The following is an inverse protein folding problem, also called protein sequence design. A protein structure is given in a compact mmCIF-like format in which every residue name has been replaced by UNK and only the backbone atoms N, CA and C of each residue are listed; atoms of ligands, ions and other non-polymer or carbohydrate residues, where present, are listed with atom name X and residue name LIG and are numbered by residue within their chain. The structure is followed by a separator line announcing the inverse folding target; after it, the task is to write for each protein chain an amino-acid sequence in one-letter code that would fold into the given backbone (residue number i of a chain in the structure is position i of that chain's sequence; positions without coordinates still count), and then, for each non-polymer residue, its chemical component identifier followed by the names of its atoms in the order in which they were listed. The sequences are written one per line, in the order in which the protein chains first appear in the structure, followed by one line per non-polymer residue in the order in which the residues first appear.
data_IF_377906179777
#
_entry.id   IF_377906179777
#
_cell.length_a   1.000
_cell.length_b   1.000
_cell.length_c   1.000
_cell.angle_alpha   90.00
_cell.angle_beta   90.00
_cell.angle_gamma   90.00
#
_symmetry.space_group_name_H-M   'P 1'
#
loop_
_entity.id
_entity.type
_entity.pdbx_description
1 polymer ?
#
# COMPACT_ATOMS: atom_id res chain seq x y z
N UNK A 1 10.23 37.88 -12.78
CA UNK A 1 9.35 37.44 -11.35
C UNK A 1 8.01 37.83 -12.17
N UNK A 2 8.30 36.60 -11.72
CA UNK A 2 6.43 35.91 -12.56
C UNK A 2 5.74 35.57 -11.23
N UNK A 3 4.67 36.15 -10.78
CA UNK A 3 3.84 35.98 -9.79
C UNK A 3 3.76 34.74 -9.09
N UNK A 4 4.25 34.37 -8.34
CA UNK A 4 3.46 32.69 -7.44
C UNK A 4 2.31 33.34 -6.64
N UNK A 5 0.87 32.97 -7.36
CA UNK A 5 -0.27 33.44 -7.23
C UNK A 5 -1.33 31.96 -7.19
N UNK A 6 -1.19 30.89 -6.41
CA UNK A 6 -2.16 29.81 -6.22
C UNK A 6 -1.61 29.29 -4.91
N UNK A 7 -2.02 30.18 -3.22
CA UNK A 7 -2.48 29.78 -2.12
C UNK A 7 -3.69 29.02 -2.57
N UNK A 8 -3.88 27.99 -2.96
CA UNK A 8 -5.28 26.78 -3.17
C UNK A 8 -5.98 27.19 -1.33
N UNK A 9 -6.76 26.99 -1.44
CA UNK A 9 -7.72 26.90 0.04
C UNK A 9 -7.42 25.36 0.54
N UNK A 10 -6.79 25.22 1.41
CA UNK A 10 -6.47 23.98 2.48
C UNK A 10 -7.45 22.95 2.37
N UNK A 11 -7.25 22.17 2.34
CA UNK A 11 -8.05 20.72 2.19
C UNK A 11 -8.50 20.51 3.51
N UNK A 12 -8.07 21.06 4.43
CA UNK A 12 -8.43 20.70 5.70
C UNK A 12 -10.07 20.63 5.78
N UNK A 13 -10.59 19.39 6.30
CA UNK A 13 -11.88 19.12 6.43
C UNK A 13 -12.96 19.19 5.41
N UNK A 14 -12.48 19.20 4.19
CA UNK A 14 -13.12 19.57 2.93
C UNK A 14 -14.47 18.45 2.78
N UNK A 15 -14.42 17.11 3.30
CA UNK A 15 -15.38 15.78 3.13
C UNK A 15 -16.04 15.55 4.40
N UNK A 16 -14.97 15.71 5.18
CA UNK A 16 -15.18 14.84 6.98
C UNK A 16 -16.38 16.02 7.70
N UNK A 17 -16.53 17.01 7.38
CA UNK A 17 -17.38 17.96 7.89
C UNK A 17 -18.76 17.69 6.97
N UNK A 18 -19.18 16.98 6.68
CA UNK A 18 -20.53 16.60 5.76
C UNK A 18 -20.98 16.05 7.07
N UNK A 19 -20.14 15.08 7.36
CA UNK A 19 -20.22 14.04 8.90
C UNK A 19 -20.47 14.61 10.27
N UNK A 20 -19.45 15.80 10.39
CA UNK A 20 -19.38 16.44 11.82
C UNK A 20 -20.14 17.19 12.03
N UNK A 21 -19.96 18.48 10.90
CA UNK A 21 -20.46 19.89 11.68
C UNK A 21 -21.80 20.12 12.24
N UNK A 22 -22.86 19.80 11.86
CA UNK A 22 -24.12 20.21 12.04
C UNK A 22 -24.99 19.61 13.03
N UNK A 23 -25.99 19.70 13.62
CA UNK A 23 -26.70 19.17 14.71
C UNK A 23 -27.55 18.51 13.94
N UNK A 24 -27.85 18.26 12.95
CA UNK A 24 -28.31 17.23 12.11
C UNK A 24 -27.61 16.01 11.87
N UNK A 25 -26.47 15.79 11.95
CA UNK A 25 -25.22 14.86 12.04
C UNK A 25 -24.57 14.59 13.22
N UNK A 26 -25.77 14.74 14.37
CA UNK A 26 -25.39 14.09 15.91
C UNK A 26 -25.32 12.37 15.88
N UNK A 27 -26.49 11.95 15.23
CA UNK A 27 -26.19 10.61 14.83
C UNK A 27 -25.29 9.97 14.39
N UNK A 28 -24.02 10.53 13.21
CA UNK A 28 -22.97 10.15 12.86
C UNK A 28 -22.07 10.51 13.51
N UNK A 29 -22.03 11.63 14.70
CA UNK A 29 -21.30 11.90 15.29
C UNK A 29 -20.90 10.48 16.64
N UNK A 30 -22.37 10.58 16.91
CA UNK A 30 -22.91 9.31 18.00
C UNK A 30 -22.12 8.08 17.86
N UNK A 31 -22.05 7.55 16.36
CA UNK A 31 -21.26 5.94 15.64
C UNK A 31 -19.78 6.93 16.39
N UNK A 32 -19.02 7.91 15.62
CA UNK A 32 -17.98 8.20 15.67
C UNK A 32 -17.51 8.10 17.36
N UNK A 33 -18.37 8.26 17.97
CA UNK A 33 -17.95 8.34 19.47
C UNK A 33 -17.62 6.58 20.01
N UNK A 34 -18.61 5.84 19.45
CA UNK A 34 -18.07 4.46 19.66
C UNK A 34 -16.87 3.81 19.20
N UNK A 35 -16.75 4.53 17.74
CA UNK A 35 -15.17 4.31 17.58
C UNK A 35 -13.94 5.23 17.89
N UNK A 36 -14.14 6.05 19.18
CA UNK A 36 -12.88 6.49 19.78
C UNK A 36 -12.92 7.45 19.87
N UNK A 37 -13.94 8.55 18.63
CA UNK A 37 -13.83 9.75 18.66
C UNK A 37 -13.95 10.31 20.24
N UNK A 38 -13.38 11.78 20.37
CA UNK A 38 -13.53 12.80 21.33
C UNK A 38 -14.34 14.62 20.65
N UNK A 39 -14.88 14.80 21.60
CA UNK A 39 -15.69 15.73 20.93
C UNK A 39 -14.59 16.93 20.28
N UNK A 40 -13.20 16.68 20.55
CA UNK A 40 -12.18 17.64 19.64
C UNK A 40 -12.02 17.32 18.93
N UNK A 41 -11.88 16.12 17.98
CA UNK A 41 -11.46 15.06 16.90
C UNK A 41 -12.23 15.37 15.64
N UNK A 42 -13.75 16.16 16.26
CA UNK A 42 -14.15 16.34 15.35
C UNK A 42 -13.69 17.78 14.50
N UNK A 43 -12.98 18.36 14.88
CA UNK A 43 -12.42 19.31 14.15
C UNK A 43 -10.88 19.34 13.53
N UNK A 44 -10.67 17.96 13.47
CA UNK A 44 -9.37 17.25 12.49
C UNK A 44 -9.76 16.83 11.50
N UNK A 45 -8.83 16.66 10.33
CA UNK A 45 -9.06 16.29 9.20
C UNK A 45 -9.28 14.66 9.62
N UNK A 46 -10.08 13.54 8.68
CA UNK A 46 -9.81 12.34 8.76
C UNK A 46 -9.39 12.06 8.10
N UNK A 47 -8.32 11.05 8.31
CA UNK A 47 -7.61 10.24 6.98
C UNK A 47 -7.89 8.57 7.62
N UNK A 48 -8.50 8.10 6.30
CA UNK A 48 -8.78 6.93 5.89
C UNK A 48 -6.97 6.03 5.61
N UNK A 49 -7.07 4.80 6.43
CA UNK A 49 -5.82 4.15 6.46
C UNK A 49 -5.89 2.55 6.16
N UNK A 50 -6.33 2.74 4.90
CA UNK A 50 -6.54 0.86 3.49
C UNK A 50 -5.10 0.47 3.84
N UNK A 51 -5.71 -0.62 4.82
CA UNK A 51 -4.66 -2.21 5.16
C UNK A 51 -5.43 -2.72 4.09
N UNK A 52 -4.38 -3.61 3.58
CA UNK A 52 -4.57 -4.33 2.37
C UNK A 52 -4.12 -6.25 3.41
N UNK A 53 -3.95 -5.72 5.10
CA UNK A 53 -3.68 -7.07 5.77
C UNK A 53 -4.61 -8.08 5.54
N UNK A 54 -3.50 -9.13 5.79
CA UNK A 54 -4.32 -10.84 6.01
C UNK A 54 -3.12 -11.70 6.03
N UNK A 55 -3.71 -12.80 6.40
CA UNK A 55 -2.72 -13.84 6.40
C UNK A 55 -2.93 -14.75 5.90
N UNK A 56 -3.20 -14.62 4.35
CA UNK A 56 -3.61 -15.53 3.47
C UNK A 56 -2.69 -15.37 2.40
N UNK A 57 -1.13 -14.48 3.19
CA UNK A 57 0.16 -14.41 2.19
C UNK A 57 1.27 -13.89 3.00
N UNK A 58 2.56 -14.07 3.03
CA UNK A 58 3.44 -13.44 3.92
C UNK A 58 3.70 -12.56 3.17
N UNK A 59 3.21 -11.89 2.10
CA UNK A 59 3.22 -10.16 1.52
C UNK A 59 2.37 -9.04 2.35
N UNK A 60 1.62 -9.71 3.33
CA UNK A 60 0.49 -8.65 3.72
C UNK A 60 0.43 -9.10 5.23
N UNK A 61 0.81 -10.19 6.05
CA UNK A 61 0.80 -10.89 7.04
C UNK A 61 1.04 -9.35 8.52
N UNK A 62 1.73 -8.67 8.38
CA UNK A 62 2.55 -7.75 8.64
C UNK A 62 2.02 -6.30 8.61
N UNK A 63 0.94 -5.95 7.17
CA UNK A 63 0.64 -4.41 7.13
C UNK A 63 -0.39 -4.36 8.21
N UNK A 64 -1.13 -4.66 9.32
CA UNK A 64 -2.19 -4.18 10.40
C UNK A 64 -0.48 -3.22 11.16
N UNK A 65 0.47 -3.96 11.24
CA UNK A 65 1.50 -3.56 12.34
C UNK A 65 1.49 -1.77 11.59
N UNK A 66 1.90 -1.85 10.47
CA UNK A 66 2.31 -0.59 9.30
C UNK A 66 1.34 0.24 9.56
N UNK A 67 0.12 -0.01 9.61
CA UNK A 67 -1.00 0.55 9.32
C UNK A 67 -1.30 1.68 10.71
N UNK A 68 -1.08 0.70 12.01
CA UNK A 68 -0.72 1.48 13.27
C UNK A 68 -0.28 2.37 13.25
N UNK A 69 1.49 2.02 12.25
CA UNK A 69 2.60 3.06 12.39
C UNK A 69 1.69 3.86 11.94
N UNK A 70 1.14 4.08 10.42
CA UNK A 70 0.62 5.52 9.58
C UNK A 70 -0.28 6.03 10.38
N UNK A 71 -1.45 5.43 11.34
CA UNK A 71 -2.28 5.68 12.35
C UNK A 71 -1.89 6.92 13.31
N UNK A 72 -0.35 6.54 13.88
CA UNK A 72 0.53 7.01 14.63
C UNK A 72 1.47 8.50 14.39
N UNK A 73 1.58 8.47 12.91
CA UNK A 73 2.08 9.38 11.98
C UNK A 73 0.69 10.53 12.48
N UNK A 74 -0.53 10.19 11.62
CA UNK A 74 -1.65 11.09 11.22
C UNK A 74 -1.59 11.90 12.89
N UNK A 75 -1.69 10.87 13.76
CA UNK A 75 -1.85 11.56 15.46
C UNK A 75 -1.11 12.54 15.32
N UNK A 76 -0.15 12.35 15.35
CA UNK A 76 1.36 13.45 15.45
C UNK A 76 1.17 14.34 14.92
N UNK A 77 0.68 14.40 13.78
CA UNK A 77 0.49 15.61 12.68
C UNK A 77 -1.21 16.33 13.35
N UNK A 78 -1.75 15.58 14.18
CA UNK A 78 -2.97 16.65 14.41
C UNK A 78 -4.53 15.54 13.23
N UNK A 79 -3.87 14.97 12.77
CA UNK A 79 -5.21 14.23 12.62
C UNK A 79 -6.19 13.55 12.90
N UNK A 80 -7.19 12.79 12.56
CA UNK A 80 -7.61 11.34 13.00
C UNK A 80 -8.10 10.11 12.10
N UNK A 81 -6.74 9.83 12.92
CA UNK A 81 -6.80 7.96 11.01
C UNK A 81 -8.16 7.42 11.97
N UNK A 82 -8.58 6.66 10.89
CA UNK A 82 -9.75 5.60 10.85
C UNK A 82 -9.14 4.25 10.08
N UNK A 83 -8.27 3.16 10.98
CA UNK A 83 -7.92 2.01 9.97
C UNK A 83 -9.22 1.20 9.16
N UNK A 84 -9.11 0.75 8.42
CA UNK A 84 -10.00 -0.07 8.04
C UNK A 84 -9.66 -1.02 6.58
N UNK A 85 -10.03 -2.12 6.41
CA UNK A 85 -9.40 -3.61 5.84
C UNK A 85 -10.07 -3.22 4.16
N UNK A 86 -9.05 -3.82 3.55
CA UNK A 86 -9.20 -4.64 1.69
C UNK A 86 -8.96 -5.55 1.62
N UNK A 87 -9.42 -6.85 1.10
CA UNK A 87 -8.96 -7.94 0.70
C UNK A 87 -7.43 -7.75 -0.21
N UNK A 88 -6.88 -9.22 0.12
CA UNK A 88 -5.57 -9.16 -0.70
C UNK A 88 -5.77 -10.78 -1.18
N UNK A 89 -5.18 -10.86 -2.32
CA UNK A 89 -5.17 -12.67 -2.54
C UNK A 89 -3.40 -12.78 -2.93
N UNK A 90 -3.01 -14.17 -2.85
CA UNK A 90 -1.91 -14.33 -2.97
C UNK A 90 -1.18 -15.15 -4.75
N UNK A 91 -0.53 -14.34 -5.69
CA UNK A 91 -0.20 -15.01 -6.67
C UNK A 91 0.50 -15.89 -6.67
N UNK A 92 1.98 -16.12 -5.49
CA UNK A 92 2.14 -17.21 -5.35
C UNK A 92 1.65 -17.97 -5.28
N UNK A 93 0.92 -18.22 -4.53
CA UNK A 93 -0.15 -19.83 -3.52
C UNK A 93 -1.10 -19.68 -4.71
N UNK A 94 -1.59 -19.41 -5.43
CA UNK A 94 -2.52 -19.38 -6.69
C UNK A 94 -2.05 -19.91 -8.11
N UNK A 95 -0.68 -19.60 -8.32
CA UNK A 95 0.01 -20.20 -9.66
C UNK A 95 0.01 -21.69 -9.72
N UNK A 96 -0.47 -22.02 -11.06
CA UNK A 96 -0.43 -23.18 -11.46
C UNK A 96 -1.90 -23.66 -11.18
N UNK A 97 -2.97 -22.61 -10.60
CA UNK A 97 -4.32 -23.36 -10.60
C UNK A 97 -5.47 -22.31 -10.86
N UNK A 98 -6.47 -22.77 -11.20
CA UNK A 98 -7.77 -22.76 -11.18
C UNK A 98 -8.09 -21.13 -10.43
N UNK A 99 -7.60 -20.84 -9.34
CA UNK A 99 -7.51 -19.98 -8.27
C UNK A 99 -6.73 -18.37 -9.13
N UNK A 100 -5.70 -18.77 -9.82
CA UNK A 100 -5.61 -17.45 -10.39
C UNK A 100 -5.86 -16.68 -11.92
N UNK A 101 -7.26 -17.17 -11.76
CA UNK A 101 -8.04 -16.09 -12.48
C UNK A 101 -8.90 -15.28 -11.84
N UNK A 102 -8.74 -15.44 -10.34
CA UNK A 102 -9.10 -14.34 -9.47
C UNK A 102 -8.15 -12.95 -9.25
N UNK A 103 -6.97 -13.65 -9.60
CA UNK A 103 -5.95 -12.25 -9.39
C UNK A 103 -5.95 -10.91 -9.92
N UNK A 104 -6.30 -11.13 -11.29
CA UNK A 104 -6.40 -9.75 -11.96
C UNK A 104 -7.26 -8.79 -11.24
N UNK A 105 -8.35 -9.59 -10.98
CA UNK A 105 -10.09 -8.75 -10.93
C UNK A 105 -10.02 -8.64 -9.44
N UNK A 106 -9.05 -9.16 -8.29
CA UNK A 106 -8.83 -8.45 -7.21
C UNK A 106 -8.14 -7.06 -6.70
N UNK A 107 -7.46 -6.37 -8.41
CA UNK A 107 -6.90 -5.16 -8.27
C UNK A 107 -8.18 -4.45 -8.29
N UNK A 108 -9.38 -4.47 -8.86
CA UNK A 108 -10.36 -3.98 -9.17
C UNK A 108 -11.16 -3.76 -7.76
N UNK A 109 -11.12 -5.05 -7.15
CA UNK A 109 -12.21 -5.31 -5.75
C UNK A 109 -11.63 -4.42 -4.92
N UNK A 110 -10.04 -4.38 -4.67
CA UNK A 110 -9.28 -3.24 -3.91
C UNK A 110 -9.74 -1.86 -4.07
N UNK A 111 -9.47 -1.24 -5.40
CA UNK A 111 -9.87 -0.16 -5.90
C UNK A 111 -11.03 0.03 -5.22
N UNK A 112 -12.26 -0.30 -5.91
CA UNK A 112 -13.66 -0.07 -5.44
C UNK A 112 -14.26 0.12 -4.31
N UNK A 113 -13.52 -1.05 -3.08
CA UNK A 113 -13.72 -1.30 -1.76
C UNK A 113 -12.87 -0.25 -1.20
N UNK A 114 -11.90 0.85 -1.42
CA UNK A 114 -11.19 1.69 -1.01
C UNK A 114 -11.86 2.55 -1.26
N UNK A 115 -12.02 3.08 -2.32
CA UNK A 115 -13.17 4.12 -2.74
C UNK A 115 -14.65 4.27 -1.96
N UNK A 116 -15.04 3.15 -2.22
CA UNK A 116 -16.64 2.57 -1.57
C UNK A 116 -16.72 3.20 0.52
N UNK A 117 -15.29 2.77 1.02
CA UNK A 117 -14.91 2.98 2.38
C UNK A 117 -14.80 4.96 2.18
N UNK A 118 -14.30 5.44 1.84
CA UNK A 118 -13.37 6.75 1.32
C UNK A 118 -14.41 7.83 1.31
N UNK A 119 -15.43 7.19 0.01
CA UNK A 119 -16.60 7.98 -0.36
C UNK A 119 -17.73 8.22 0.82
N UNK A 120 -17.68 6.55 1.26
CA UNK A 120 -18.88 6.96 2.15
C UNK A 120 -18.57 7.22 3.61
N UNK A 121 -17.39 7.26 3.93
CA UNK A 121 -17.41 7.71 5.41
C UNK A 121 -16.47 9.37 5.20
N UNK A 122 -16.39 9.85 4.10
CA UNK A 122 -16.33 11.44 3.60
C UNK A 122 -14.82 11.70 4.59
N UNK A 123 -13.82 10.68 4.60
CA UNK A 123 -12.71 11.00 4.58
C UNK A 123 -11.53 12.52 3.97
N UNK A 124 -11.48 12.71 4.18
CA UNK A 124 -10.45 14.08 3.89
C UNK A 124 -9.24 13.49 3.02
N UNK A 125 -8.42 13.09 3.77
CA UNK A 125 -7.13 11.91 2.53
C UNK A 125 -7.07 10.37 2.97
N UNK A 126 -6.32 9.72 2.50
CA UNK A 126 -5.80 8.69 2.46
C UNK A 126 -4.30 8.22 2.86
N UNK A 127 -3.80 7.28 3.61
CA UNK A 127 -2.71 6.44 3.20
C UNK A 127 -3.12 5.35 3.10
N UNK A 128 -2.55 4.42 1.71
CA UNK A 128 -3.07 3.57 1.27
C UNK A 128 -1.60 2.47 1.68
N UNK A 129 -1.84 1.16 2.37
CA UNK A 129 -0.83 0.24 2.49
C UNK A 129 -0.93 -0.90 1.60
N UNK A 130 0.05 -1.25 0.41
CA UNK A 130 -0.25 -2.42 -0.25
C UNK A 130 0.91 -3.02 -0.06
N UNK A 131 0.89 -4.25 -0.36
CA UNK A 131 2.35 -5.49 -0.33
C UNK A 131 2.00 -6.48 -1.58
N UNK A 132 1.41 -7.34 -1.80
CA UNK A 132 1.34 -8.24 -3.11
C UNK A 132 0.89 -7.64 -4.44
N UNK A 133 1.08 -8.02 -5.78
CA UNK A 133 1.23 -7.74 -6.53
C UNK A 133 0.22 -6.75 -7.31
N UNK A 134 -1.34 -7.11 -6.99
CA UNK A 134 -2.17 -6.37 -7.16
C UNK A 134 -3.12 -5.32 -6.56
N UNK A 135 -2.39 -5.25 -5.21
CA UNK A 135 -2.60 -4.48 -3.90
C UNK A 135 -2.30 -2.74 -4.74
N UNK A 136 -1.01 -3.11 -5.34
CA UNK A 136 -0.28 -1.60 -5.57
C UNK A 136 -1.11 -1.12 -6.87
N UNK A 137 -1.37 -1.16 -7.70
CA UNK A 137 -1.78 -0.91 -8.91
C UNK A 137 -3.76 -0.62 -8.36
N UNK A 138 -4.11 -1.47 -7.54
CA UNK A 138 -5.68 -1.41 -7.08
C UNK A 138 -5.73 -0.45 -5.91
N UNK A 139 -4.59 -0.06 -4.78
CA UNK A 139 -4.51 1.11 -4.01
C UNK A 139 -4.72 2.29 -5.15
N UNK A 140 -3.72 2.39 -5.96
CA UNK A 140 -3.05 3.71 -6.82
C UNK A 140 -4.52 4.14 -7.63
N UNK A 141 -5.26 3.28 -8.22
CA UNK A 141 -6.61 3.47 -8.95
C UNK A 141 -7.47 4.18 -8.19
N UNK A 142 -7.57 3.40 -6.72
CA UNK A 142 -8.90 4.28 -5.53
C UNK A 142 -8.41 5.91 -5.32
N UNK A 143 -7.14 5.77 -5.24
CA UNK A 143 -6.42 7.46 -5.08
C UNK A 143 -6.25 7.97 -6.31
N UNK A 144 -6.46 7.78 -7.19
CA UNK A 144 -6.79 8.49 -7.99
C UNK A 144 -8.16 8.98 -8.75
N UNK A 145 -9.18 8.14 -8.73
CA UNK A 145 -10.34 7.87 -8.51
C UNK A 145 -10.83 8.87 -8.01
N UNK A 146 -10.57 8.63 -6.47
CA UNK A 146 -11.55 9.38 -5.19
C UNK A 146 -11.04 11.75 -5.27
N UNK A 147 -9.18 11.38 -6.00
CA UNK A 147 -8.63 12.52 -6.16
C UNK A 147 -8.56 13.51 -5.02
N UNK A 148 -8.02 13.01 -3.71
CA UNK A 148 -8.25 13.37 -2.13
C UNK A 148 -6.73 13.48 -1.69
N UNK A 149 -5.83 14.06 -1.06
CA UNK A 149 -4.67 14.08 -0.60
C UNK A 149 -4.49 12.67 -0.40
N UNK A 150 -2.77 12.31 -1.12
CA UNK A 150 -3.22 10.35 -0.66
C UNK A 150 -1.22 10.36 -0.46
N UNK A 151 -1.36 9.56 0.29
CA UNK A 151 0.34 8.70 0.04
C UNK A 151 -0.41 6.92 -0.20
N UNK A 152 0.85 6.80 -1.02
CA UNK A 152 0.82 4.86 -0.78
C UNK A 152 1.63 4.70 -0.14
N UNK A 153 2.10 3.32 0.27
CA UNK A 153 3.06 3.08 1.55
C UNK A 153 3.42 1.31 0.80
N UNK A 154 4.12 1.24 0.35
CA UNK A 154 4.28 -0.26 0.07
C UNK A 154 4.99 -0.78 1.58
N UNK A 155 4.34 -1.92 0.98
CA UNK A 155 4.28 -3.23 2.83
C UNK A 155 6.15 -3.25 2.67
N UNK A 156 6.76 -3.48 1.72
CA UNK A 156 8.37 -3.85 1.48
C UNK A 156 8.64 -5.31 1.14
N UNK A 157 9.96 -5.50 0.69
CA UNK A 157 10.34 -6.52 0.19
C UNK A 157 10.70 -7.52 1.40
N UNK A 158 10.71 -8.84 0.78
CA UNK A 158 11.19 -10.36 2.20
C UNK A 158 12.51 -10.60 1.73
N UNK A 159 13.32 -10.52 3.19
CA UNK A 159 14.35 -11.21 3.23
C UNK A 159 14.66 -12.59 2.46
N UNK A 160 15.74 -13.01 1.57
CA UNK A 160 15.79 -14.01 0.86
C UNK A 160 16.08 -15.28 1.93
N UNK A 161 15.81 -16.47 1.66
CA UNK A 161 15.75 -17.57 2.22
C UNK A 161 17.36 -18.01 2.36
N UNK A 162 17.58 -18.87 3.06
CA UNK A 162 18.75 -19.75 2.86
C UNK A 162 19.03 -21.26 2.92
N UNK A 163 19.18 -21.61 1.69
CA UNK A 163 19.65 -23.18 1.63
C UNK A 163 21.30 -23.34 1.46
N UNK A 164 21.82 -24.21 2.52
CA UNK A 164 23.12 -24.57 1.74
C UNK A 164 23.96 -23.77 1.99
N UNK A 165 23.60 -22.50 2.87
CA UNK A 165 24.35 -20.78 2.53
C UNK A 165 24.29 -20.34 1.47
N UNK A 166 23.14 -21.06 0.69
CA UNK A 166 23.33 -19.71 -0.74
C UNK A 166 21.73 -19.22 -0.52
N UNK A 167 21.43 -18.45 -1.39
CA UNK A 167 20.38 -17.01 -0.82
C UNK A 167 19.42 -18.07 -1.65
N UNK A 168 17.78 -17.97 -1.28
CA UNK A 168 17.18 -18.73 -2.22
C UNK A 168 15.27 -18.65 -1.94
N UNK A 169 14.47 -18.19 -2.99
CA UNK A 169 13.72 -17.29 -2.72
C UNK A 169 12.29 -18.05 -3.83
N UNK A 170 11.40 -17.40 -3.68
CA UNK A 170 9.83 -18.40 -4.71
C UNK A 170 10.84 -19.16 -5.41
N UNK A 171 11.35 -18.12 -6.72
CA UNK A 171 12.13 -18.99 -7.83
C UNK A 171 12.86 -19.84 -7.81
N UNK A 172 13.49 -19.89 -6.80
CA UNK A 172 14.23 -21.30 -6.46
C UNK A 172 13.47 -22.51 -6.18
N UNK A 173 11.81 -22.21 -5.54
CA UNK A 173 10.99 -23.06 -5.48
C UNK A 173 10.53 -23.93 -6.60
N UNK A 174 10.14 -22.95 -7.61
CA UNK A 174 9.62 -23.26 -9.26
C UNK A 174 10.40 -23.93 -9.87
N UNK A 175 11.65 -23.87 -9.85
CA UNK A 175 13.13 -23.86 -10.68
C UNK A 175 13.55 -25.96 -9.71
N UNK A 176 13.16 -26.20 -8.31
CA UNK A 176 13.34 -27.00 -7.59
C UNK A 176 12.16 -27.84 -8.44
N UNK A 177 11.38 -27.66 -7.98
CA UNK A 177 10.17 -28.82 -8.60
C UNK A 177 10.70 -29.24 -10.32
N UNK A 178 11.06 -28.41 -11.16
CA UNK A 178 11.73 -28.57 -12.54
C UNK A 178 12.81 -29.75 -12.41
N UNK A 179 14.20 -29.97 -11.18
CA UNK A 179 14.79 -30.57 -11.04
C UNK A 179 14.25 -31.41 -10.40
N UNK A 180 13.68 -31.88 -9.33
CA UNK A 180 12.75 -32.59 -9.18
C UNK A 180 12.02 -33.90 -10.05
N UNK A 181 11.33 -33.28 -10.90
CA UNK A 181 10.78 -33.56 -11.85
C UNK A 181 11.55 -34.78 -12.86
N UNK A 182 13.09 -33.89 -13.28
CA UNK A 182 13.84 -34.27 -14.16
C UNK A 182 15.04 -35.23 -13.38
N UNK A 183 14.72 -35.66 -12.29
CA UNK A 183 15.44 -36.62 -11.16
C UNK A 183 16.40 -36.01 -10.81
N UNK A 184 16.97 -34.64 -11.00
CA UNK A 184 18.13 -33.93 -10.82
C UNK A 184 18.65 -34.05 -8.90
N UNK A 185 17.43 -33.67 -8.30
CA UNK A 185 17.05 -33.85 -6.98
C UNK A 185 16.40 -34.41 -6.49
N UNK A 186 16.34 -34.90 -4.81
CA UNK A 186 15.09 -35.83 -4.39
C UNK A 186 14.01 -35.17 -3.60
N UNK A 187 13.20 -35.81 -3.18
CA UNK A 187 11.86 -35.20 -2.97
C UNK A 187 12.07 -34.24 -1.48
N UNK A 188 12.98 -34.93 -0.79
CA UNK A 188 13.75 -33.95 1.26
C UNK A 188 14.17 -32.91 0.49
N UNK A 189 15.32 -33.12 -0.52
CA UNK A 189 15.87 -31.61 -1.22
C UNK A 189 14.78 -31.23 -1.51
N UNK A 190 13.67 -31.22 -2.29
CA UNK A 190 12.98 -29.95 -2.68
C UNK A 190 11.77 -29.78 -1.04
N UNK A 191 12.04 -30.33 -0.25
CA UNK A 191 11.48 -30.31 1.04
C UNK A 191 12.05 -29.09 1.51
N UNK A 192 13.26 -29.39 1.90
CA UNK A 192 14.62 -28.49 2.35
C UNK A 192 14.45 -26.98 1.86
N UNK A 193 14.30 -27.28 0.65
CA UNK A 193 14.40 -25.60 -0.36
C UNK A 193 12.90 -24.71 -0.16
N UNK A 194 11.55 -25.30 -0.10
CA UNK A 194 10.44 -25.05 0.13
C UNK A 194 10.58 -24.26 1.41
N UNK A 195 10.95 -25.07 2.44
CA UNK A 195 10.66 -24.50 3.85
C UNK A 195 11.19 -23.46 4.61
N UNK A 196 12.66 -23.33 3.57
CA UNK A 196 13.33 -22.14 3.84
C UNK A 196 13.15 -20.45 3.11
N UNK A 197 13.10 -20.87 1.79
CA UNK A 197 12.96 -20.06 0.93
C UNK A 197 11.68 -18.69 1.17
N UNK A 198 11.19 -18.80 2.24
CA UNK A 198 10.45 -17.75 2.25
C UNK A 198 10.27 -17.61 3.73
N UNK A 199 11.24 -16.77 4.53
CA UNK A 199 11.67 -16.58 5.82
C UNK A 199 10.87 -16.05 6.47
N UNK A 200 9.62 -15.67 5.98
CA UNK A 200 8.98 -14.26 7.05
C UNK A 200 7.91 -13.41 5.89
N UNK A 201 7.75 -12.18 6.58
CA UNK A 201 6.75 -11.22 5.68
C UNK A 201 7.34 -10.14 4.61
N UNK A 202 6.79 -10.01 3.86
CA UNK A 202 7.18 -8.87 2.37
C UNK A 202 6.88 -10.15 1.19
N UNK A 203 6.91 -8.90 0.21
CA UNK A 203 6.37 -9.13 -1.05
C UNK A 203 8.14 -10.03 -1.95
N UNK A 204 7.78 -10.96 -2.99
CA UNK A 204 8.73 -11.56 -3.73
C UNK A 204 9.82 -10.42 -3.46
N UNK A 205 11.11 -11.24 -3.64
CA UNK A 205 12.38 -10.46 -3.06
C UNK A 205 12.64 -9.97 -4.59
N UNK A 206 12.83 -10.44 -5.77
CA UNK A 206 12.88 -10.19 -6.95
C UNK A 206 12.50 -9.07 -7.80
N UNK A 207 12.77 -8.42 -8.94
CA UNK A 207 11.95 -7.38 -9.79
C UNK A 207 10.75 -7.97 -10.58
N UNK A 208 9.80 -8.51 -9.70
CA UNK A 208 8.45 -9.13 -10.10
C UNK A 208 7.27 -8.16 -10.21
N UNK A 209 6.05 -8.32 -10.47
CA UNK A 209 5.37 -7.30 -10.18
C UNK A 209 5.43 -6.23 -9.09
N UNK A 210 5.45 -6.66 -8.04
CA UNK A 210 5.77 -5.99 -6.86
C UNK A 210 6.84 -4.98 -6.38
N UNK A 211 7.76 -5.63 -6.58
CA UNK A 211 9.12 -4.79 -6.19
C UNK A 211 9.29 -3.41 -7.22
N UNK A 212 8.06 -3.71 -8.81
CA UNK A 212 8.67 -3.27 -10.16
C UNK A 212 7.19 -1.89 -10.16
N UNK A 213 6.55 -1.72 -9.05
CA UNK A 213 4.72 -1.38 -9.17
C UNK A 213 5.63 -0.55 -8.11
N UNK A 214 6.25 -1.06 -6.83
CA UNK A 214 6.68 -0.06 -5.60
C UNK A 214 7.48 1.30 -6.25
N UNK A 215 8.51 0.27 -7.35
CA UNK A 215 9.88 1.58 -7.87
C UNK A 215 9.01 2.54 -8.77
N UNK A 216 8.03 1.63 -8.97
CA UNK A 216 7.08 3.01 -9.89
C UNK A 216 6.08 3.89 -9.51
N UNK A 217 5.88 3.47 -8.30
CA UNK A 217 4.89 4.31 -7.56
C UNK A 217 5.48 5.34 -6.75
N UNK A 218 6.32 5.10 -6.23
CA UNK A 218 7.97 5.60 -6.33
C UNK A 218 8.32 6.84 -6.89
N UNK A 219 8.45 6.52 -8.20
CA UNK A 219 8.59 7.60 -9.23
C UNK A 219 7.53 8.38 -9.86
N UNK A 220 6.40 7.86 -9.83
CA UNK A 220 5.65 8.51 -9.82
C UNK A 220 4.88 9.69 -8.83
N UNK A 221 5.80 9.64 -8.27
CA UNK A 221 5.88 10.57 -6.76
C UNK A 221 4.70 10.31 -5.82
N UNK A 222 4.10 9.12 -5.86
CA UNK A 222 2.63 8.43 -4.46
C UNK A 222 3.40 8.15 -3.87
N UNK A 223 4.61 7.70 -3.22
CA UNK A 223 5.06 7.27 -2.43
C UNK A 223 6.58 8.16 -1.99
N UNK A 224 6.90 8.13 -0.59
CA UNK A 224 7.79 9.02 0.05
C UNK A 224 9.14 8.06 -1.03
N UNK A 225 10.36 9.01 -1.13
CA UNK A 225 11.64 8.81 -1.20
C UNK A 225 12.03 7.65 -0.78
N UNK A 226 12.86 6.38 -1.53
CA UNK A 226 13.27 5.59 -0.95
C UNK A 226 12.69 4.50 -0.22
N UNK A 227 10.80 4.91 -0.34
CA UNK A 227 10.10 3.64 0.68
C UNK A 227 10.30 2.36 -0.55
N UNK A 228 10.26 2.56 -1.58
CA UNK A 228 10.28 1.18 -2.06
C UNK A 228 11.46 0.19 -1.89
N UNK A 229 13.07 0.77 -1.32
CA UNK A 229 13.69 -0.30 -1.36
C UNK A 229 13.55 -1.03 -0.29
N UNK A 230 13.13 -1.00 0.69
CA UNK A 230 12.97 -1.00 2.19
C UNK A 230 12.80 -2.37 2.51
N UNK A 231 13.16 -2.97 2.91
CA UNK A 231 12.83 -4.46 4.00
C UNK A 231 11.72 -4.46 4.47
N UNK A 232 10.69 -5.78 4.50
CA UNK A 232 9.51 -5.61 5.54
C UNK A 232 9.53 -5.63 6.39
N UNK A 233 10.59 -5.84 7.11
CA UNK A 233 10.57 -6.43 9.05
C UNK A 233 12.12 -5.07 9.05
N UNK A 234 12.49 -3.92 8.34
CA UNK A 234 13.64 -3.50 8.68
C UNK A 234 12.19 -2.26 9.30
N UNK A 235 13.50 -1.47 10.36
CA UNK A 235 12.81 0.29 11.33
C UNK A 235 12.76 0.97 9.86
N UNK A 236 13.78 1.14 8.69
CA UNK A 236 13.02 1.89 7.85
C UNK A 236 11.78 1.78 7.68
N UNK A 237 11.13 0.75 7.13
CA UNK A 237 9.89 0.34 6.68
C UNK A 237 8.90 1.15 8.16
N UNK A 238 9.12 1.04 8.86
CA UNK A 238 8.07 1.51 10.39
C UNK A 238 8.28 3.24 10.16
N UNK A 239 9.54 3.61 10.15
CA UNK A 239 9.38 4.98 9.61
C UNK A 239 8.89 5.51 8.51
N UNK A 240 8.73 5.06 7.33
CA UNK A 240 8.17 5.18 6.14
C UNK A 240 6.63 5.45 6.35
N UNK A 241 6.25 4.64 7.47
CA UNK A 241 5.03 4.53 7.59
C UNK A 241 4.70 5.33 8.55
N UNK A 242 5.10 5.60 9.29
CA UNK A 242 5.33 7.35 10.30
C UNK A 242 4.74 8.77 9.58
N UNK A 243 6.05 8.49 8.59
CA UNK A 243 5.98 9.47 7.26
C UNK A 243 5.00 9.66 6.79
N UNK A 244 4.43 8.80 6.11
CA UNK A 244 3.58 8.85 5.43
C UNK A 244 2.48 9.27 5.66
N UNK A 245 1.79 8.91 7.23
CA UNK A 245 0.74 9.87 7.63
C UNK A 245 1.13 11.15 8.50
N UNK A 246 2.42 11.71 8.68
CA UNK A 246 2.58 13.00 8.59
C UNK A 246 2.23 13.59 7.02
N UNK A 247 2.88 12.84 6.25
CA UNK A 247 3.03 13.62 5.01
C UNK A 247 1.33 14.23 4.16
N UNK A 248 0.67 13.00 4.29
CA UNK A 248 -1.01 13.18 4.06
C UNK A 248 -1.54 14.55 4.83
N UNK A 249 -0.93 14.67 5.52
CA UNK A 249 -1.68 16.13 6.44
C UNK A 249 -0.80 17.25 5.65
N UNK A 250 -0.33 17.20 5.69
CA UNK A 250 0.99 18.16 4.55
C UNK A 250 0.26 18.58 3.08
N UNK A 251 -0.14 17.45 2.78
CA UNK A 251 -0.72 17.28 1.30
C UNK A 251 -2.19 17.73 1.57
N UNK A 252 -2.94 17.41 2.70
CA UNK A 252 -4.42 18.56 2.54
C UNK A 252 -4.07 19.79 3.45
N UNK A 253 -3.19 20.05 3.90
CA UNK A 253 -2.77 21.56 4.37
C UNK A 253 -2.56 22.42 2.76
N UNK A 254 -1.88 21.79 2.02
CA UNK A 254 -1.82 22.45 0.50
C UNK A 254 -2.42 21.92 -0.01
N UNK A 255 -3.41 21.50 0.14
CA UNK A 255 -4.75 21.06 -0.65
C UNK A 255 -3.73 20.13 -2.24
N UNK A 256 -2.69 19.70 -2.32
CA UNK A 256 -2.10 19.01 -2.86
C UNK A 256 -2.89 17.54 -3.29
N UNK A 257 -3.58 17.26 -4.34
CA UNK A 257 -4.38 15.98 -4.72
C UNK A 257 -3.77 15.02 -5.73
N UNK A 258 -4.08 13.73 -5.58
CA UNK A 258 -3.19 13.04 -6.92
C UNK A 258 -3.23 13.51 -8.23
N UNK A 259 -4.20 14.59 -8.59
CA UNK A 259 -4.05 14.73 -10.16
C UNK A 259 -3.29 15.62 -9.86
N UNK A 260 -2.64 16.22 -9.57
CA UNK A 260 -1.46 17.50 -9.53
C UNK A 260 -0.48 16.42 -9.55
N UNK A 261 0.04 15.52 -8.85
CA UNK A 261 0.97 14.84 -9.00
C UNK A 261 1.21 13.66 -10.39
N UNK A 262 -0.41 12.82 -10.63
CA UNK A 262 0.18 11.92 -11.77
C UNK A 262 -0.32 12.65 -13.18
N UNK A 263 1.19 13.21 -13.33
CA UNK A 263 0.99 14.19 -14.48
C UNK A 263 1.83 13.36 -15.44
N UNK A 264 1.47 13.48 -17.15
CA UNK A 264 2.00 12.85 -17.97
C UNK A 264 3.71 12.65 -17.90
N UNK A 265 4.22 13.42 -17.48
CA UNK A 265 5.95 13.40 -16.88
C UNK A 265 5.86 12.70 -15.69
N UNK A 266 4.81 12.65 -14.96
CA UNK A 266 5.03 11.07 -13.64
C UNK A 266 4.93 10.60 -14.81
N UNK A 267 3.78 9.43 -15.36
CA UNK A 267 4.06 8.37 -15.60
C UNK A 267 5.55 8.29 -16.89
N UNK A 268 5.83 9.04 -17.25
CA UNK A 268 7.00 8.96 -18.22
C UNK A 268 8.24 8.62 -17.46
N UNK A 269 8.30 9.12 -16.22
CA UNK A 269 9.43 9.44 -14.95
C UNK A 269 9.51 7.47 -14.16
N UNK A 270 8.04 7.15 -14.41
CA UNK A 270 7.69 5.83 -14.04
C UNK A 270 8.06 4.60 -14.93
N UNK A 271 7.51 4.95 -16.19
CA UNK A 271 8.19 3.86 -17.37
C UNK A 271 10.05 4.47 -17.53
N UNK A 272 10.25 4.98 -17.57
CA UNK A 272 11.61 5.22 -17.43
C UNK A 272 12.60 4.12 -16.14
N UNK A 273 11.84 4.65 -14.61
CA UNK A 273 12.68 3.71 -13.70
C UNK A 273 12.13 1.68 -14.27
N UNK A 274 10.87 1.53 -14.62
CA UNK A 274 10.28 0.67 -14.85
C UNK A 274 11.50 -0.48 -15.61
N UNK A 275 12.22 0.28 -17.10
CA UNK A 275 13.07 0.44 -17.87
C UNK A 275 14.34 0.48 -17.61
N UNK A 276 14.51 0.82 -16.81
CA UNK A 276 16.20 0.91 -16.02
C UNK A 276 15.85 -0.32 -15.32
N UNK A 277 15.31 -0.64 -14.48
CA UNK A 277 15.05 -1.77 -13.57
C UNK A 277 15.12 -3.20 -14.37
N UNK A 278 15.04 -3.31 -15.82
CA UNK A 278 14.44 -4.38 -15.85
C UNK A 278 12.65 -5.21 -15.18
N UNK A 279 12.14 -4.57 -15.09
CA UNK A 279 10.56 -4.26 -14.38
C UNK A 279 9.94 -5.41 -15.06
N UNK A 280 8.86 -5.75 -14.10
CA UNK A 280 7.75 -6.91 -14.89
C UNK A 280 6.79 -6.08 -16.01
N UNK A 281 6.44 -6.94 -16.97
CA UNK A 281 5.84 -6.81 -18.37
C UNK A 281 4.00 -6.12 -17.54
N UNK A 282 3.91 -6.51 -16.11
CA UNK A 282 2.65 -6.70 -16.19
C UNK A 282 2.03 -4.78 -15.62
N UNK A 283 3.50 -4.36 -15.67
CA UNK A 283 3.29 -2.60 -15.04
C UNK A 283 3.25 -1.30 -16.18
#
# INVERSE_FOLDING_TARGET
MSENNQSGKSGHRRYSKLVTETNARAASRGMLYGVGFKKGDFQKSQIGIASTWGTVTPCNMHINALAEHAARGVRKSKGMPLIFGTITVSDGISMGTEGMKYSLVSREVIADSIETVVGCQSYDGLVAIGGCDKNMPGCLIAIARLNRPAVFVYGGTILPGKHKGQDVDIVSIFEAVGKEAAGKITQDELEEVESCAIPGAGSCGGMYTANTMASAIEALGMSLPNSSAQEAVSEEKVRDCVEAGEAVLHLIEDNICPQDILTLEAFENAITVVMALGGSTNA
#
